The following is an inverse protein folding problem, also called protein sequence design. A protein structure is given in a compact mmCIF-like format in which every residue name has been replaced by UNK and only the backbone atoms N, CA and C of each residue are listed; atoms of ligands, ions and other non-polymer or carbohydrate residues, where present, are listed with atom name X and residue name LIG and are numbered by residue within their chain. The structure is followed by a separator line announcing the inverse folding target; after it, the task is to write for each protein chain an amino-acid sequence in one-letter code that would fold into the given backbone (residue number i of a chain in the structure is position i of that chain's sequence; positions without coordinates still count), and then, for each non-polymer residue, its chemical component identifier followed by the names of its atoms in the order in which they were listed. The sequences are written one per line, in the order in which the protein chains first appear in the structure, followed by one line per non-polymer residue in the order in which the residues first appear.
data_IF_130131361472
#
_entry.id   IF_130131361472
#
_cell.length_a   1.000
_cell.length_b   1.000
_cell.length_c   1.000
_cell.angle_alpha   90.00
_cell.angle_beta   90.00
_cell.angle_gamma   90.00
#
_symmetry.space_group_name_H-M   'P 1'
#
loop_
_entity.id
_entity.type
_entity.pdbx_description
1 polymer ?
#
# COMPACT_ATOMS: atom_id res chain seq x y z
N UNK A 1 -19.82 -21.91 36.01
CA UNK A 1 -20.50 -20.79 35.74
C UNK A 1 -19.97 -19.18 36.63
N UNK A 2 -18.74 -19.17 36.53
CA UNK A 2 -17.29 -18.05 36.76
C UNK A 2 -16.38 -18.06 35.28
N UNK A 3 -15.85 -18.96 35.56
CA UNK A 3 -14.87 -19.20 34.35
C UNK A 3 -16.16 -19.68 32.36
N UNK A 4 -17.09 -19.77 32.60
CA UNK A 4 -18.31 -20.11 31.58
C UNK A 4 -18.49 -18.80 31.20
N UNK A 5 -18.64 -17.73 32.47
CA UNK A 5 -18.80 -16.48 31.79
C UNK A 5 -17.84 -15.41 31.35
N UNK A 6 -16.80 -16.02 31.63
CA UNK A 6 -14.97 -15.09 31.16
C UNK A 6 -14.96 -15.57 29.30
N UNK A 7 -15.16 -16.70 29.18
CA UNK A 7 -14.88 -17.65 28.19
C UNK A 7 -16.17 -16.77 27.15
N UNK A 8 -17.43 -16.55 27.35
CA UNK A 8 -18.31 -16.04 26.59
C UNK A 8 -18.19 -14.90 26.36
N UNK A 9 -17.10 -14.11 27.16
CA UNK A 9 -17.01 -12.55 26.98
C UNK A 9 -16.31 -12.47 26.44
N UNK A 10 -14.79 -13.29 26.21
CA UNK A 10 -13.60 -13.46 25.52
C UNK A 10 -13.75 -13.43 23.77
N UNK A 11 -14.58 -14.49 23.48
CA UNK A 11 -15.68 -15.12 22.27
C UNK A 11 -15.93 -13.79 21.70
N UNK A 12 -17.10 -13.16 22.24
CA UNK A 12 -17.79 -12.27 22.21
C UNK A 12 -17.01 -11.12 21.27
N UNK A 13 -16.00 -10.39 22.40
CA UNK A 13 -14.87 -9.58 21.94
C UNK A 13 -13.85 -10.07 20.89
N UNK A 14 -13.57 -10.94 20.60
CA UNK A 14 -13.07 -11.62 19.43
C UNK A 14 -13.30 -11.37 18.33
N UNK A 15 -14.98 -11.98 18.41
CA UNK A 15 -15.86 -12.03 17.27
C UNK A 15 -16.19 -10.36 16.84
N UNK A 16 -16.28 -9.29 17.64
CA UNK A 16 -15.96 -7.85 17.08
C UNK A 16 -14.90 -7.07 16.49
N UNK A 17 -14.27 -8.19 17.03
CA UNK A 17 -12.60 -7.85 16.13
C UNK A 17 -12.77 -8.57 14.73
N UNK A 18 -13.09 -9.89 14.61
CA UNK A 18 -12.99 -10.37 13.52
C UNK A 18 -14.15 -9.15 12.36
N UNK A 19 -14.59 -9.23 12.93
CA UNK A 19 -16.28 -8.32 12.00
C UNK A 19 -15.45 -7.16 11.72
N UNK A 20 -14.53 -5.99 12.33
CA UNK A 20 -14.03 -5.09 12.58
C UNK A 20 -13.29 -4.71 11.16
N UNK A 21 -12.03 -6.27 11.51
CA UNK A 21 -11.08 -6.29 10.70
C UNK A 21 -11.75 -6.79 9.28
N UNK A 22 -12.79 -7.59 9.05
CA UNK A 22 -13.63 -8.15 7.83
C UNK A 22 -14.21 -6.99 6.68
N UNK A 23 -14.40 -6.29 7.90
CA UNK A 23 -15.19 -4.80 7.03
C UNK A 23 -14.34 -3.98 6.79
N UNK A 24 -13.14 -4.17 6.55
CA UNK A 24 -12.26 -2.97 6.62
C UNK A 24 -11.43 -3.24 5.54
N UNK A 25 -11.03 -4.64 5.03
CA UNK A 25 -10.79 -5.24 4.12
C UNK A 25 -11.21 -4.41 2.45
N UNK A 26 -11.84 -5.08 2.30
CA UNK A 26 -12.99 -4.63 0.60
C UNK A 26 -12.13 -2.77 0.62
N UNK A 27 -12.52 -2.49 1.90
CA UNK A 27 -12.52 -1.08 1.66
C UNK A 27 -11.18 -0.03 1.49
N UNK A 28 -10.16 -0.93 1.95
CA UNK A 28 -8.52 -1.38 2.50
C UNK A 28 -8.11 -1.40 0.71
N UNK A 29 -8.65 -2.11 -0.03
CA UNK A 29 -8.20 -2.94 -1.24
C UNK A 29 -8.94 -1.91 -2.22
N UNK A 30 -9.86 -1.07 -2.21
CA UNK A 30 -9.98 -0.50 -3.04
C UNK A 30 -9.06 1.26 -2.89
N UNK A 31 -9.01 1.76 -1.77
CA UNK A 31 -8.21 2.57 -1.06
C UNK A 31 -7.01 2.57 -1.84
N UNK A 32 -6.05 1.15 -1.97
CA UNK A 32 -4.89 0.99 -2.64
C UNK A 32 -4.81 1.21 -3.94
N UNK A 33 -5.87 0.32 -4.28
CA UNK A 33 -6.35 1.02 -6.16
C UNK A 33 -6.29 2.28 -6.16
N UNK A 34 -6.83 3.28 -5.88
CA UNK A 34 -7.35 4.48 -6.12
C UNK A 34 -5.84 4.85 -6.11
N UNK A 35 -5.57 5.01 -4.88
CA UNK A 35 -3.96 5.43 -4.63
C UNK A 35 -2.85 5.55 -5.53
N UNK A 36 -2.60 4.24 -5.53
CA UNK A 36 -1.48 4.03 -7.05
C UNK A 36 -2.62 4.40 -8.76
N UNK A 37 -3.36 4.63 -8.34
CA UNK A 37 -3.76 5.24 -9.64
C UNK A 37 -3.72 6.79 -9.35
N UNK A 38 -4.15 7.10 -8.99
CA UNK A 38 -3.80 8.95 -8.37
C UNK A 38 -2.43 9.06 -9.14
N UNK A 39 -1.63 7.89 -8.35
CA UNK A 39 0.11 8.11 -8.80
C UNK A 39 0.60 7.96 -10.45
N UNK A 40 -0.60 7.33 -11.08
CA UNK A 40 -0.15 7.40 -12.43
C UNK A 40 0.39 8.75 -13.66
N UNK A 41 -0.24 9.35 -12.98
CA UNK A 41 -0.24 11.20 -13.73
C UNK A 41 1.16 11.91 -13.01
N UNK A 42 1.31 11.88 -11.79
CA UNK A 42 2.71 11.95 -11.21
C UNK A 42 3.66 11.61 -11.66
N UNK A 43 3.54 10.18 -11.78
CA UNK A 43 4.86 9.45 -12.08
C UNK A 43 5.39 9.61 -13.88
N UNK A 44 4.12 9.43 -14.89
CA UNK A 44 4.51 9.90 -15.75
C UNK A 44 5.01 11.57 -15.81
N UNK A 45 4.18 12.18 -15.29
CA UNK A 45 5.10 13.50 -15.45
C UNK A 45 6.49 13.68 -14.90
N UNK A 46 6.81 13.45 -14.46
CA UNK A 46 8.35 13.20 -13.47
C UNK A 46 8.91 12.51 -14.25
N UNK A 47 8.38 11.17 -15.28
CA UNK A 47 9.25 10.68 -16.26
C UNK A 47 9.43 11.69 -17.28
N UNK A 48 8.26 12.88 -18.26
CA UNK A 48 8.84 13.10 -19.02
C UNK A 48 9.65 14.51 -18.77
N UNK A 49 9.67 15.39 -17.80
CA UNK A 49 10.52 16.51 -16.86
C UNK A 49 11.94 15.70 -16.79
N UNK A 50 12.47 14.42 -16.23
CA UNK A 50 13.85 14.07 -16.22
C UNK A 50 13.96 13.78 -17.54
N UNK A 51 12.99 13.19 -18.33
CA UNK A 51 13.73 13.37 -19.78
C UNK A 51 13.93 14.51 -20.30
N UNK A 52 13.15 15.50 -20.93
CA UNK A 52 13.71 16.80 -20.78
C UNK A 52 14.47 17.06 -20.46
N UNK A 53 14.80 17.61 -18.83
CA UNK A 53 16.13 18.08 -18.35
C UNK A 53 17.94 17.31 -18.84
N UNK A 54 17.31 15.74 -19.76
CA UNK A 54 18.54 15.33 -19.89
C UNK A 54 18.96 15.84 -21.61
N UNK A 55 17.98 16.08 -22.30
CA UNK A 55 17.87 16.88 -23.20
C UNK A 55 18.26 18.04 -23.46
N UNK A 56 17.62 19.21 -22.40
CA UNK A 56 18.21 20.36 -22.00
C UNK A 56 19.83 19.99 -21.78
N UNK A 57 20.17 19.27 -21.14
CA UNK A 57 21.32 19.36 -20.39
C UNK A 57 22.69 18.88 -21.40
N UNK A 58 22.44 17.90 -22.75
CA UNK A 58 22.72 17.61 -23.75
C UNK A 58 22.97 18.67 -24.87
N UNK A 59 22.11 19.92 -24.77
CA UNK A 59 21.83 20.34 -25.99
C UNK A 59 23.30 21.46 -25.91
N UNK A 60 23.83 21.85 -26.84
CA UNK A 60 25.01 22.82 -27.09
C UNK A 60 24.66 23.56 -28.40
N UNK A 61 23.66 24.90 -28.55
CA UNK A 61 23.78 25.49 -29.81
C UNK A 61 24.88 26.85 -29.49
N UNK A 62 25.25 26.29 -30.33
CA UNK A 62 26.80 27.89 -30.37
C UNK A 62 26.43 28.95 -31.14
N UNK A 63 25.17 28.78 -31.90
CA UNK A 63 24.42 30.33 -32.97
C UNK A 63 23.70 31.41 -32.15
N UNK A 64 23.37 30.95 -30.72
CA UNK A 64 22.33 31.11 -30.23
C UNK A 64 23.28 31.90 -28.97
N UNK A 65 22.82 33.11 -29.04
CA UNK A 65 23.50 34.62 -28.31
C UNK A 65 22.95 34.47 -27.00
N UNK A 66 23.85 34.08 -25.92
CA UNK A 66 23.30 33.62 -25.06
C UNK A 66 22.44 32.39 -24.44
N UNK A 67 22.70 31.35 -25.32
CA UNK A 67 21.92 29.96 -25.22
C UNK A 67 22.36 29.50 -23.76
N UNK A 68 23.56 29.60 -23.01
CA UNK A 68 23.62 29.06 -21.66
C UNK A 68 22.93 29.24 -20.61
N UNK A 69 22.76 30.97 -20.90
CA UNK A 69 22.11 31.24 -19.85
C UNK A 69 20.35 30.90 -19.86
N UNK A 70 19.94 30.64 -21.23
CA UNK A 70 18.59 30.40 -21.40
C UNK A 70 18.39 28.99 -21.11
N UNK A 71 19.79 28.31 -21.72
CA UNK A 71 19.93 26.54 -21.06
C UNK A 71 19.88 26.27 -19.43
N UNK A 72 20.10 27.48 -18.51
CA UNK A 72 20.59 27.22 -17.04
C UNK A 72 18.97 27.40 -16.51
N UNK A 73 18.23 28.74 -17.35
CA UNK A 73 17.19 29.11 -16.83
C UNK A 73 15.91 28.09 -17.09
N UNK A 74 15.85 27.31 -18.30
CA UNK A 74 14.78 26.39 -18.85
C UNK A 74 15.46 24.96 -17.76
N UNK A 75 16.73 24.72 -17.63
CA UNK A 75 16.91 23.52 -16.05
C UNK A 75 16.16 23.99 -14.71
N UNK A 76 16.31 25.21 -14.61
CA UNK A 76 15.89 25.16 -13.48
C UNK A 76 14.43 25.43 -13.04
N UNK A 77 13.82 25.74 -14.48
CA UNK A 77 12.52 25.75 -14.26
C UNK A 77 11.91 24.00 -14.42
N UNK A 78 12.49 23.00 -15.46
CA UNK A 78 12.11 21.60 -15.05
C UNK A 78 12.39 21.46 -13.79
N UNK A 79 13.77 21.61 -13.37
CA UNK A 79 13.89 21.08 -12.02
C UNK A 79 13.10 21.50 -10.20
N UNK A 80 12.48 22.41 -10.83
CA UNK A 80 11.32 23.33 -10.16
C UNK A 80 9.92 22.04 -10.27
N UNK A 81 9.64 22.27 -11.76
CA UNK A 81 8.34 20.76 -11.98
C UNK A 81 8.56 19.52 -11.71
N UNK A 82 9.90 19.39 -11.03
CA UNK A 82 10.71 17.77 -10.79
C UNK A 82 10.20 17.70 -9.55
N UNK A 83 10.88 18.57 -8.65
CA UNK A 83 10.20 18.72 -7.30
C UNK A 83 8.85 18.76 -7.36
N UNK A 84 8.19 19.34 -7.30
CA UNK A 84 6.63 19.66 -7.45
C UNK A 84 6.10 18.47 -7.77
N UNK A 85 6.45 17.51 -8.63
CA UNK A 85 5.63 16.20 -8.62
C UNK A 85 6.40 15.30 -7.66
N UNK A 86 7.79 15.28 -7.10
CA UNK A 86 8.12 14.46 -6.00
C UNK A 86 7.38 14.40 -4.82
N UNK A 87 6.90 16.37 -4.06
CA UNK A 87 6.49 16.11 -3.61
C UNK A 87 4.49 15.75 -3.28
N UNK A 88 4.29 15.75 -4.53
CA UNK A 88 2.86 14.64 -4.97
C UNK A 88 3.19 13.77 -4.99
N UNK A 89 3.77 12.84 -5.20
CA UNK A 89 4.37 11.31 -4.92
C UNK A 89 4.09 10.74 -3.60
N UNK A 90 5.15 11.44 -3.08
CA UNK A 90 5.16 11.87 -1.53
C UNK A 90 3.96 11.69 -0.74
N UNK A 91 3.31 12.73 -0.96
CA UNK A 91 2.32 13.07 -0.67
C UNK A 91 1.69 11.73 -0.25
N UNK A 92 1.20 10.98 -1.73
CA UNK A 92 -0.29 9.44 -1.89
C UNK A 92 0.72 8.87 -1.31
N UNK A 93 2.57 8.39 -1.45
CA UNK A 93 2.79 7.37 -1.29
C UNK A 93 2.64 7.52 0.49
N UNK A 94 2.96 8.59 1.56
CA UNK A 94 2.42 9.19 2.77
C UNK A 94 0.74 8.51 3.41
N UNK A 95 0.16 8.83 2.06
CA UNK A 95 -1.70 8.73 2.42
C UNK A 95 -1.62 6.77 2.04
N UNK A 96 -0.78 6.05 1.02
CA UNK A 96 -0.99 4.48 1.32
C UNK A 96 -0.45 3.97 2.33
N UNK A 97 0.85 4.71 2.74
CA UNK A 97 1.38 3.72 4.13
C UNK A 97 0.18 4.21 5.47
N UNK A 98 -0.28 4.92 5.54
CA UNK A 98 -1.54 5.46 6.37
C UNK A 98 -2.48 4.25 6.14
N UNK A 99 -3.38 3.88 5.06
CA UNK A 99 -3.89 3.19 5.11
C UNK A 99 -3.48 1.66 5.61
N UNK A 100 -2.10 1.74 4.99
CA UNK A 100 -1.33 0.00 5.58
C UNK A 100 -1.40 -0.20 6.95
N UNK A 101 -0.99 1.50 7.74
CA UNK A 101 -0.89 1.28 9.50
C UNK A 101 -2.40 1.09 9.79
N UNK A 102 -3.63 1.40 9.42
CA UNK A 102 -4.97 1.50 9.70
C UNK A 102 -4.94 -0.41 9.47
N UNK A 103 -5.23 -0.65 8.64
CA UNK A 103 -5.05 -2.24 8.33
C UNK A 103 -4.45 -2.95 9.14
N UNK A 104 -2.57 -3.10 9.20
CA UNK A 104 -1.97 -3.35 10.20
C UNK A 104 -2.40 -3.66 11.70
N UNK A 105 -3.00 -2.52 12.11
CA UNK A 105 -3.61 -1.83 13.42
C UNK A 105 -4.96 -3.24 14.23
N UNK A 106 -5.63 -3.07 12.81
CA UNK A 106 -6.93 -3.87 13.22
C UNK A 106 -6.41 -5.19 13.33
N UNK A 107 -5.71 -6.07 12.53
CA UNK A 107 -5.25 -7.12 12.68
C UNK A 107 -4.68 -7.15 14.20
N UNK A 108 -3.60 -6.66 14.23
CA UNK A 108 -2.96 -6.03 15.66
C UNK A 108 -3.90 -6.43 16.97
N UNK A 109 -4.99 -6.01 16.54
CA UNK A 109 -5.62 -5.77 17.86
C UNK A 109 -6.96 -7.02 18.09
N UNK A 110 -7.08 -7.47 16.78
CA UNK A 110 -7.74 -8.96 16.28
C UNK A 110 -6.55 -10.25 17.22
N UNK A 111 -5.66 -10.28 16.42
CA UNK A 111 -4.11 -11.11 17.26
C UNK A 111 -4.30 -10.84 18.69
N UNK A 112 -4.18 -9.83 19.55
CA UNK A 112 -3.77 -9.33 20.93
C UNK A 112 -5.29 -9.93 21.49
N UNK A 113 -6.24 -9.94 20.80
CA UNK A 113 -7.72 -10.57 21.34
C UNK A 113 -7.91 -11.74 21.93
N UNK A 114 -6.75 -12.39 21.43
CA UNK A 114 -6.98 -14.26 20.95
C UNK A 114 -5.85 -14.59 22.17
N UNK A 115 -5.37 -13.44 23.25
CA UNK A 115 -4.00 -14.02 24.12
C UNK A 115 -4.50 -15.03 25.15
N UNK A 116 -5.89 -14.69 25.58
CA UNK A 116 -6.70 -15.78 26.47
C UNK A 116 -7.63 -17.02 25.90
N UNK A 117 -7.47 -16.73 24.70
CA UNK A 117 -8.42 -17.83 23.93
C UNK A 117 -8.31 -19.26 23.85
N UNK A 118 -8.90 -20.49 24.36
CA UNK A 118 -8.65 -22.02 24.66
C UNK A 118 -9.18 -22.09 22.95
N UNK A 119 -7.13 -22.77 22.45
CA UNK A 119 -7.44 -23.22 21.33
C UNK A 119 -7.68 -24.72 21.38
N UNK A 120 -8.07 -24.91 22.21
CA UNK A 120 -8.36 -26.98 21.97
C UNK A 120 -9.96 -26.68 22.05
N UNK A 121 -10.40 -25.76 22.39
CA UNK A 121 -12.28 -25.66 22.98
C UNK A 121 -13.18 -25.64 21.13
N UNK A 122 -14.07 -26.77 21.03
CA UNK A 122 -14.80 -27.08 20.16
C UNK A 122 -15.69 -26.24 19.70
N UNK A 123 -15.60 -24.89 19.95
CA UNK A 123 -16.38 -23.72 19.69
C UNK A 123 -16.19 -23.44 17.67
N UNK A 124 -17.08 -22.77 17.67
CA UNK A 124 -17.41 -22.49 15.94
C UNK A 124 -16.26 -21.11 15.76
N UNK A 125 -15.53 -20.57 16.87
CA UNK A 125 -14.61 -19.49 16.48
C UNK A 125 -13.22 -20.51 15.91
N UNK A 126 -13.15 -21.43 16.55
CA UNK A 126 -11.97 -22.54 16.91
C UNK A 126 -11.72 -23.09 15.60
N UNK A 127 -12.70 -24.35 15.71
CA UNK A 127 -13.19 -25.07 14.39
C UNK A 127 -13.66 -24.42 13.09
N UNK A 128 -14.04 -23.35 13.38
CA UNK A 128 -14.70 -22.96 12.16
C UNK A 128 -16.18 -23.25 11.69
N UNK A 129 -17.44 -22.58 11.11
CA UNK A 129 -18.75 -22.98 10.49
C UNK A 129 -18.84 -22.74 9.20
N UNK A 130 -20.51 -23.02 8.95
CA UNK A 130 -20.09 -23.03 7.48
C UNK A 130 -20.30 -21.99 7.21
N UNK A 131 -20.23 -20.40 7.97
CA UNK A 131 -20.60 -19.05 7.52
C UNK A 131 -19.32 -18.15 7.88
N UNK A 132 -18.57 -18.81 8.82
CA UNK A 132 -16.81 -18.14 9.18
C UNK A 132 -16.09 -19.40 9.45
N UNK A 133 -14.73 -19.08 8.58
CA UNK A 133 -13.65 -19.80 9.01
C UNK A 133 -12.82 -19.87 10.23
N UNK A 134 -11.73 -21.21 10.21
CA UNK A 134 -11.43 -21.08 11.66
C UNK A 134 -10.97 -19.57 11.44
N UNK A 135 -10.48 -19.58 13.63
CA UNK A 135 -10.05 -17.77 13.53
C UNK A 135 -8.71 -18.07 13.28
N UNK A 136 -7.78 -19.25 12.92
CA UNK A 136 -6.21 -19.93 12.87
C UNK A 136 -6.20 -19.05 11.27
N UNK A 137 -7.17 -19.52 10.48
CA UNK A 137 -7.04 -19.21 9.12
C UNK A 137 -7.29 -17.76 8.40
N UNK A 138 -8.53 -17.02 9.31
CA UNK A 138 -8.48 -15.91 9.73
C UNK A 138 -6.85 -14.69 9.96
N UNK A 139 -6.77 -15.16 11.11
CA UNK A 139 -5.31 -14.62 11.06
C UNK A 139 -3.99 -14.58 10.13
N UNK A 140 -4.12 -16.10 9.82
CA UNK A 140 -3.03 -16.47 8.59
C UNK A 140 -3.30 -15.86 7.75
N UNK A 141 -4.34 -15.93 6.75
CA UNK A 141 -4.67 -15.33 5.61
C UNK A 141 -4.88 -13.60 5.58
N UNK A 142 -5.11 -13.36 6.89
CA UNK A 142 -5.29 -12.18 7.27
C UNK A 142 -3.81 -11.32 7.60
N UNK A 143 -2.48 -12.06 7.95
CA UNK A 143 -1.65 -11.48 7.62
C UNK A 143 -0.83 -11.58 6.35
N UNK A 144 -1.13 -12.69 5.52
CA UNK A 144 -0.90 -12.46 4.19
C UNK A 144 -1.00 -11.21 3.40
N UNK A 145 -2.21 -10.83 3.73
CA UNK A 145 -3.13 -9.65 2.96
C UNK A 145 -2.39 -8.54 3.40
N UNK A 146 -2.04 -8.58 5.08
CA UNK A 146 -1.52 -7.14 4.99
C UNK A 146 0.12 -6.75 4.96
N UNK A 147 0.51 -7.84 4.60
CA UNK A 147 2.34 -8.30 4.59
C UNK A 147 2.32 -7.65 2.72
N UNK A 148 0.82 -8.35 1.95
CA UNK A 148 1.11 -7.92 0.75
C UNK A 148 0.97 -6.45 0.03
N UNK A 149 0.16 -5.83 0.99
CA UNK A 149 0.19 -4.13 0.69
C UNK A 149 1.35 -3.28 1.31
N UNK A 150 1.68 -4.19 2.24
CA UNK A 150 2.88 -3.37 2.96
C UNK A 150 4.29 -3.63 2.04
N UNK A 151 4.24 -4.82 1.46
CA UNK A 151 5.33 -5.18 0.37
C UNK A 151 5.50 -4.24 -1.04
N UNK A 152 4.16 -3.82 -1.59
CA UNK A 152 4.05 -3.06 -2.70
C UNK A 152 4.42 -1.56 -1.63
N UNK A 153 4.50 -1.13 -0.59
CA UNK A 153 4.48 0.81 -0.34
C UNK A 153 5.80 0.50 0.23
N UNK A 154 6.43 -0.56 0.34
CA UNK A 154 8.04 -0.76 0.65
C UNK A 154 9.10 -0.77 -0.73
N UNK A 155 8.28 -1.84 -1.62
CA UNK A 155 9.01 -1.50 -2.94
C UNK A 155 9.16 0.00 -3.49
N UNK A 156 7.76 0.39 -3.41
CA UNK A 156 7.44 1.89 -4.38
C UNK A 156 8.52 2.81 -3.46
N UNK A 157 8.52 2.28 -1.77
CA UNK A 157 9.61 3.75 -1.54
C UNK A 157 10.96 3.63 -1.08
N UNK A 158 11.24 2.42 -1.11
CA UNK A 158 12.63 2.24 -1.19
C UNK A 158 13.02 2.77 -2.74
N UNK A 159 12.53 2.39 -3.93
CA UNK A 159 12.33 2.88 -5.52
C UNK A 159 12.73 4.26 -4.93
N UNK A 160 11.81 4.87 -4.46
CA UNK A 160 11.58 6.87 -4.32
C UNK A 160 12.95 7.21 -3.42
N UNK A 161 13.65 6.27 -2.36
CA UNK A 161 14.51 6.82 -1.65
C UNK A 161 15.74 6.69 -2.48
N UNK A 162 15.50 6.07 -3.67
CA UNK A 162 17.40 5.94 -4.37
C UNK A 162 17.12 6.26 -5.56
N UNK A 163 16.00 7.43 -6.26
CA UNK A 163 15.68 7.70 -7.13
C UNK A 163 16.81 8.81 -7.81
N UNK A 164 17.50 8.18 -9.08
CA UNK A 164 17.96 9.01 -9.94
C UNK A 164 17.21 9.61 -11.11
N UNK A 165 16.88 10.89 -11.13
CA UNK A 165 16.28 11.49 -12.32
C UNK A 165 16.76 12.05 -13.07
N UNK A 166 18.24 11.88 -13.14
CA UNK A 166 18.59 12.38 -13.92
C UNK A 166 19.48 10.82 -14.90
N UNK A 167 18.92 9.77 -14.47
CA UNK A 167 19.31 8.53 -14.96
C UNK A 167 18.03 7.96 -15.58
N UNK A 168 18.12 7.70 -17.10
CA UNK A 168 16.94 7.41 -17.41
C UNK A 168 16.18 5.49 -17.18
N UNK A 169 17.47 4.52 -17.10
CA UNK A 169 17.29 3.40 -16.08
C UNK A 169 16.63 3.31 -14.91
N UNK A 170 17.14 4.30 -14.10
CA UNK A 170 16.23 4.57 -12.46
C UNK A 170 14.88 5.21 -12.43
N UNK A 171 15.27 6.13 -13.79
CA UNK A 171 13.07 6.57 -14.19
C UNK A 171 12.30 5.18 -14.55
N UNK A 172 12.55 4.47 -15.41
CA UNK A 172 12.14 3.22 -16.08
C UNK A 172 11.66 2.21 -14.94
N UNK A 173 12.61 1.94 -13.78
CA UNK A 173 12.59 0.54 -13.04
C UNK A 173 11.50 1.53 -11.90
N UNK A 174 11.41 2.79 -11.79
CA UNK A 174 10.70 3.63 -10.69
C UNK A 174 9.34 3.58 -10.97
N UNK A 175 9.31 4.23 -12.34
CA UNK A 175 7.71 3.75 -13.03
C UNK A 175 7.04 2.53 -13.15
N UNK A 176 7.85 1.19 -13.17
CA UNK A 176 7.55 -0.07 -12.90
C UNK A 176 7.43 -0.39 -11.75
N UNK A 177 7.71 0.19 -10.67
CA UNK A 177 7.28 -0.02 -9.07
C UNK A 177 5.90 -0.11 -8.96
N UNK A 178 5.03 0.91 -9.86
CA UNK A 178 3.74 1.53 -10.02
C UNK A 178 2.79 0.61 -10.73
N UNK A 179 3.62 -0.23 -11.70
CA UNK A 179 2.40 -1.20 -12.24
C UNK A 179 2.41 -2.40 -11.74
N UNK A 180 1.96 -2.84 -10.42
CA UNK A 180 2.10 -3.83 -9.61
C UNK A 180 0.58 -4.15 -9.61
N UNK A 181 0.20 -5.74 -9.98
CA UNK A 181 -1.38 -6.04 -10.14
C UNK A 181 -1.80 -5.98 -8.16
N UNK A 182 -2.51 -5.02 -7.89
CA UNK A 182 -2.84 -4.64 -6.02
C UNK A 182 -3.84 -6.10 -5.97
N UNK A 183 -4.79 -6.61 -6.87
CA UNK A 183 -5.62 -7.72 -6.60
C UNK A 183 -5.06 -9.15 -7.34
N UNK A 184 -4.64 -9.67 -6.02
CA UNK A 184 -4.35 -10.84 -7.12
C UNK A 184 -5.19 -12.23 -6.40
N UNK A 185 -4.84 -13.75 -6.74
CA UNK A 185 -5.74 -14.79 -6.38
C UNK A 185 -5.24 -14.51 -4.70
N UNK A 186 -4.94 -14.13 -4.01
CA UNK A 186 -4.66 -14.04 -2.67
C UNK A 186 -5.80 -13.11 -1.95
N UNK A 187 -5.77 -11.62 -2.14
CA UNK A 187 -6.41 -10.86 -1.98
C UNK A 187 -8.25 -11.09 -2.59
N UNK A 188 -8.01 -11.55 -3.65
CA UNK A 188 -9.31 -11.95 -4.34
C UNK A 188 -10.32 -13.01 -3.71
N UNK A 189 -9.56 -14.27 -3.30
CA UNK A 189 -9.48 -15.32 -2.24
C UNK A 189 -10.11 -15.15 -1.24
N UNK A 190 -9.46 -14.35 -0.40
CA UNK A 190 -9.37 -14.06 1.03
C UNK A 190 -10.99 -13.31 1.26
N UNK A 191 -10.88 -11.76 0.25
CA UNK A 191 -12.39 -11.70 0.52
C UNK A 191 -13.38 -12.52 -0.05
N UNK A 192 -13.34 -13.36 -0.82
CA UNK A 192 -14.57 -14.12 -1.30
C UNK A 192 -14.74 -15.42 -0.25
N UNK A 193 -13.95 -15.61 0.78
CA UNK A 193 -13.74 -16.30 1.86
C UNK A 193 -14.69 -15.57 3.32
N UNK A 194 -13.91 -14.32 3.38
CA UNK A 194 -14.88 -13.15 4.56
C UNK A 194 -15.90 -12.53 4.29
N UNK A 195 -16.55 -12.64 2.38
CA UNK A 195 -17.79 -12.03 2.89
C UNK A 195 -19.15 -12.29 3.45
N UNK A 196 -18.35 -13.10 3.99
CA UNK A 196 -20.21 -14.13 5.15
C UNK A 196 -19.87 -13.92 6.45
N UNK A 197 -19.01 -13.10 7.07
CA UNK A 197 -18.67 -13.20 8.19
C UNK A 197 -19.06 -11.97 8.53
N UNK A 198 -20.42 -12.09 9.40
CA UNK A 198 -21.05 -10.70 9.89
C UNK A 198 -21.34 -10.88 11.50
#
# INVERSE_FOLDING_TARGET
MQKEVDQAIIIDTIQKNIINFCKGLSPHVEKCVNLLDETTKPVQALGNYSEQLRHVERANIKYIDGFKSLQESLMFKICSEIEDELVLIKGLLNRLNVANQDMKNKLVILEKSTADLDWEAESDLVTGSAFQPPLSRILQDGYEFVRHFCDIYKSISDSFKTLKVRNEESMKDFENKFKVKVRNKLVTGYLAVLQYVY
#
